data_IF_130947191574
#
_entry.id   IF_130947191574
#
_cell.length_a   1.000
_cell.length_b   1.000
_cell.length_c   1.000
_cell.angle_alpha   90.00
_cell.angle_beta   90.00
_cell.angle_gamma   90.00
#
_symmetry.space_group_name_H-M   'P 1'
#
loop_
_entity.id
_entity.type
_entity.pdbx_description
1 polymer ?
#
# COMPACT_ATOMS: atom_id res chain seq x y z
N UNK A 1 -9.57 6.26 12.20
CA UNK A 1 -9.61 5.03 12.30
C UNK A 1 -10.95 4.21 12.55
N UNK A 2 -11.82 5.10 13.96
CA UNK A 2 -13.20 4.46 13.85
C UNK A 2 -14.03 4.21 12.72
N UNK A 3 -14.15 5.15 12.07
CA UNK A 3 -14.98 5.34 10.59
C UNK A 3 -14.82 4.49 9.75
N UNK A 4 -13.14 4.82 9.82
CA UNK A 4 -13.07 3.36 8.82
C UNK A 4 -13.12 2.12 9.12
N UNK A 5 -13.01 1.68 10.36
CA UNK A 5 -13.55 0.16 10.83
C UNK A 5 -14.70 -0.05 10.43
N UNK A 6 -15.61 1.09 11.02
CA UNK A 6 -17.22 0.91 11.09
C UNK A 6 -17.58 0.68 9.67
N UNK A 7 -16.78 1.54 8.33
CA UNK A 7 -17.46 1.49 6.80
C UNK A 7 -17.08 -0.03 6.52
N UNK A 8 -16.14 -0.65 7.03
CA UNK A 8 -15.27 -2.09 6.89
C UNK A 8 -16.57 -3.05 7.86
N UNK A 9 -17.12 -2.86 8.69
CA UNK A 9 -17.74 -3.18 9.48
C UNK A 9 -19.62 -3.76 8.96
N UNK A 10 -19.79 -2.45 8.17
CA UNK A 10 -21.05 -2.10 7.41
C UNK A 10 -21.11 -2.42 5.70
N UNK A 11 -19.81 -3.07 5.13
CA UNK A 11 -20.09 -3.16 3.95
C UNK A 11 -20.54 -4.23 3.35
N UNK A 12 -20.75 -4.78 3.80
CA UNK A 12 -21.11 -6.86 3.70
C UNK A 12 -19.76 -7.43 3.39
N UNK A 13 -18.22 -7.10 2.98
CA UNK A 13 -17.30 -7.57 2.92
C UNK A 13 -16.88 -8.34 4.33
N UNK A 14 -16.80 -9.30 5.15
CA UNK A 14 -16.10 -10.14 6.37
C UNK A 14 -15.20 -10.49 6.72
N UNK A 15 -14.28 -10.05 7.29
CA UNK A 15 -12.60 -9.85 7.38
C UNK A 15 -12.92 -10.69 9.07
N UNK A 16 -12.74 -12.24 9.49
CA UNK A 16 -12.20 -12.59 10.61
C UNK A 16 -10.91 -12.75 11.17
N UNK A 17 -10.22 -13.01 10.19
CA UNK A 17 -8.55 -12.69 10.08
C UNK A 17 -8.12 -11.07 10.77
N UNK A 18 -8.31 -10.85 11.92
CA UNK A 18 -7.80 -8.90 12.04
C UNK A 18 -6.47 -9.02 12.52
N UNK A 19 -5.88 -8.42 11.96
CA UNK A 19 -4.26 -8.08 13.23
C UNK A 19 -4.49 -6.30 13.31
N UNK A 20 -4.70 -6.07 14.27
CA UNK A 20 -4.25 -4.36 14.46
C UNK A 20 -2.97 -4.30 15.16
N UNK A 21 -2.39 -3.25 14.97
CA UNK A 21 -1.22 -2.97 15.88
C UNK A 21 -0.71 -0.92 15.84
N UNK A 22 -0.33 -0.63 16.63
CA UNK A 22 0.29 1.13 17.14
C UNK A 22 1.76 0.53 16.49
N UNK A 23 2.09 1.34 15.05
CA UNK A 23 3.40 1.09 14.79
C UNK A 23 4.15 1.72 15.66
N UNK A 24 5.44 1.31 15.83
CA UNK A 24 6.64 3.09 16.53
C UNK A 24 7.26 4.23 15.19
N UNK A 25 8.40 4.22 15.65
CA UNK A 25 9.46 5.07 14.66
C UNK A 25 9.81 3.76 13.25
N UNK A 26 9.55 4.41 12.17
CA UNK A 26 10.13 4.07 10.88
C UNK A 26 11.67 3.90 10.94
N UNK A 27 11.53 3.33 9.94
CA UNK A 27 13.82 3.41 9.49
C UNK A 27 13.49 4.23 8.43
N UNK A 28 15.09 5.06 8.27
CA UNK A 28 15.35 5.83 6.89
C UNK A 28 14.66 5.25 5.67
N UNK A 29 14.75 4.15 5.51
CA UNK A 29 14.58 3.74 3.95
C UNK A 29 13.46 4.08 3.27
N UNK A 30 14.00 4.63 2.02
CA UNK A 30 12.51 5.31 1.49
C UNK A 30 11.36 4.95 0.98
N UNK A 31 11.49 3.55 1.25
CA UNK A 31 10.06 2.90 0.65
C UNK A 31 9.94 1.84 1.99
N UNK A 32 10.09 2.25 2.82
CA UNK A 32 9.61 1.81 4.57
C UNK A 32 8.02 1.52 4.55
N UNK A 33 7.02 0.37 4.42
CA UNK A 33 6.10 0.53 4.86
C UNK A 33 5.71 0.83 6.78
N UNK A 34 6.34 0.21 7.23
CA UNK A 34 6.13 0.74 8.86
C UNK A 34 6.55 2.48 8.88
N UNK A 35 5.45 3.06 9.60
CA UNK A 35 5.14 4.68 10.09
C UNK A 35 4.44 4.48 11.21
N UNK A 36 4.89 5.59 12.39
CA UNK A 36 3.83 5.60 12.99
C UNK A 36 2.93 6.05 12.85
N UNK A 37 1.31 5.84 13.67
CA UNK A 37 0.10 5.33 13.40
C UNK A 37 -0.32 3.99 13.92
N UNK A 38 -1.53 3.73 13.40
CA UNK A 38 -1.89 2.36 13.59
C UNK A 38 -2.65 1.58 12.31
N UNK A 39 -1.98 0.45 12.22
CA UNK A 39 -2.22 -0.54 11.29
C UNK A 39 -2.83 -1.68 11.57
N UNK A 40 -3.93 -1.81 10.65
CA UNK A 40 -4.84 -2.64 10.01
C UNK A 40 -4.40 -4.04 9.08
N UNK A 41 -4.24 -5.30 9.44
CA UNK A 41 -4.48 -6.27 8.28
C UNK A 41 -5.68 -6.95 7.71
N UNK A 42 -6.14 -7.06 7.12
CA UNK A 42 -7.91 -8.01 6.77
C UNK A 42 -7.54 -8.67 6.21
N UNK A 43 -8.82 -9.73 6.22
CA UNK A 43 -8.38 -11.17 5.10
C UNK A 43 -10.19 -11.05 5.14
N UNK A 44 -9.95 -10.63 3.30
CA UNK A 44 -11.52 -10.48 2.95
C UNK A 44 -11.85 -11.70 2.11
N UNK A 45 -12.89 -13.04 1.67
CA UNK A 45 -13.25 -13.67 0.86
C UNK A 45 -13.83 -12.86 -0.48
N UNK A 46 -13.15 -13.69 -1.62
CA UNK A 46 -13.08 -12.99 -3.27
C UNK A 46 -14.84 -13.25 -3.11
N UNK A 47 -15.30 -12.07 -3.73
CA UNK A 47 -16.71 -12.14 -4.00
C UNK A 47 -17.14 -10.80 -4.90
N UNK A 48 -18.06 -10.43 -5.95
CA UNK A 48 -18.70 -9.80 -6.50
C UNK A 48 -18.59 -8.53 -5.70
N UNK A 49 -17.87 -7.37 -5.94
CA UNK A 49 -17.85 -5.55 -5.48
C UNK A 49 -16.74 -5.63 -4.18
N UNK A 50 -15.59 -6.58 -4.20
CA UNK A 50 -14.69 -6.87 -3.11
C UNK A 50 -13.76 -5.77 -3.75
N UNK A 51 -13.27 -5.90 -5.17
CA UNK A 51 -12.57 -4.50 -5.68
C UNK A 51 -12.49 -3.11 -5.63
N UNK A 52 -13.66 -2.95 -5.60
CA UNK A 52 -14.83 -1.57 -5.67
C UNK A 52 -14.55 -0.94 -4.39
N UNK A 53 -14.84 -2.24 -3.04
CA UNK A 53 -15.07 -2.03 -2.19
C UNK A 53 -12.97 -1.71 -1.39
N UNK A 54 -12.53 -2.19 -1.85
CA UNK A 54 -10.64 -2.29 -1.44
C UNK A 54 -10.09 -0.88 -2.63
N UNK A 55 -10.73 -0.68 -3.66
CA UNK A 55 -10.21 0.79 -4.29
C UNK A 55 -10.80 2.09 -3.30
N UNK A 56 -12.01 1.67 -2.48
CA UNK A 56 -12.39 3.00 -1.84
C UNK A 56 -11.56 3.11 0.03
N UNK A 57 -11.33 1.74 0.30
CA UNK A 57 -10.26 1.63 1.35
C UNK A 57 -9.23 2.63 1.03
N UNK A 58 -8.25 2.50 -0.19
CA UNK A 58 -7.18 2.70 -0.36
C UNK A 58 -7.71 4.17 -0.25
N UNK A 59 -8.25 4.92 -0.86
CA UNK A 59 -8.82 6.52 -1.06
C UNK A 59 -8.92 7.03 0.25
N UNK A 60 -9.20 6.27 1.25
CA UNK A 60 -9.24 6.48 2.71
C UNK A 60 -7.71 6.53 3.86
N UNK A 61 -7.09 5.33 2.96
CA UNK A 61 -6.16 5.11 3.26
C UNK A 61 -4.99 6.25 3.22
N UNK A 62 -5.03 7.10 1.89
CA UNK A 62 -4.40 7.80 1.29
C UNK A 62 -5.09 9.27 2.48
N UNK A 63 -6.46 9.29 1.78
CA UNK A 63 -6.40 10.78 2.77
C UNK A 63 -6.65 10.76 3.99
N UNK A 64 -6.15 9.90 4.86
CA UNK A 64 -5.73 9.40 5.93
C UNK A 64 -3.87 9.60 6.32
N UNK A 65 -3.06 10.17 4.69
CA UNK A 65 -1.76 10.26 5.10
C UNK A 65 -1.13 8.74 5.49
N UNK A 66 -1.88 8.08 5.33
CA UNK A 66 -1.38 6.22 5.50
C UNK A 66 -0.91 5.47 4.36
N UNK A 67 -0.08 4.44 4.16
CA UNK A 67 -0.09 4.03 3.07
C UNK A 67 -0.24 1.91 3.11
N UNK A 68 -0.47 1.34 1.70
CA UNK A 68 -0.46 0.07 1.21
C UNK A 68 1.16 -0.17 1.39
N UNK A 69 0.82 -1.76 2.11
CA UNK A 69 2.11 -2.51 2.44
C UNK A 69 2.81 -3.65 0.85
N UNK A 70 3.35 -3.19 0.17
CA UNK A 70 3.70 -3.92 -0.82
C UNK A 70 3.60 -5.26 -0.80
N UNK A 71 4.56 -6.18 0.06
CA UNK A 71 4.11 -7.42 0.47
C UNK A 71 2.45 -7.91 0.72
N UNK A 72 1.75 -7.23 0.97
CA UNK A 72 0.37 -7.90 0.46
C UNK A 72 -0.82 -6.79 -0.31
N UNK A 73 0.15 -5.69 -1.60
CA UNK A 73 -0.49 -5.56 -2.41
C UNK A 73 -0.28 -6.30 -3.48
N UNK A 74 -1.40 -6.34 -4.96
CA UNK A 74 -1.26 -6.91 -5.96
C UNK A 74 -2.73 -6.35 -6.94
N UNK A 75 -2.68 -4.97 -6.50
CA UNK A 75 -4.10 -4.58 -7.25
C UNK A 75 -4.14 -3.15 -7.49
N UNK A 76 -3.32 -2.57 -6.23
CA UNK A 76 -3.10 -0.97 -6.74
C UNK A 76 -2.66 -0.39 -7.18
N UNK A 77 -2.95 0.80 -7.64
CA UNK A 77 -2.20 2.16 -9.19
C UNK A 77 -0.85 2.43 -8.84
N UNK A 78 -0.33 2.74 -9.90
CA UNK A 78 1.33 3.51 -9.80
C UNK A 78 0.98 4.95 -8.92
N UNK A 79 -0.44 5.26 -9.46
CA UNK A 79 -0.99 7.28 -8.89
C UNK A 79 -1.25 6.77 -7.30
N UNK A 80 -1.56 5.84 -6.86
CA UNK A 80 -1.97 5.90 -5.34
C UNK A 80 -0.60 5.47 -4.66
N UNK A 81 0.38 5.16 -5.18
CA UNK A 81 1.60 4.57 -4.48
C UNK A 81 2.84 5.80 -4.78
N UNK A 82 2.52 7.01 -5.67
CA UNK A 82 3.36 7.56 -6.03
C UNK A 82 3.02 8.64 -4.70
N UNK A 83 1.65 8.75 -4.48
CA UNK A 83 1.10 9.52 -3.09
C UNK A 83 1.55 9.34 -1.96
N UNK A 84 1.38 7.65 -1.78
CA UNK A 84 1.83 6.97 0.08
C UNK A 84 2.97 6.64 -0.16
N UNK A 85 3.90 7.13 -1.15
CA UNK A 85 5.06 7.37 -0.75
C UNK A 85 6.30 8.15 -1.44
N UNK A 86 6.26 9.39 -0.60
CA UNK A 86 6.72 10.36 -1.28
C UNK A 86 8.36 11.11 -1.50
N UNK A 87 8.76 9.86 -1.30
CA UNK A 87 10.57 9.06 -1.56
C UNK A 87 10.47 8.82 -2.14
N UNK A 88 9.52 8.17 -3.05
CA UNK A 88 9.58 7.27 -4.52
C UNK A 88 10.84 7.51 -5.59
N UNK A 89 10.75 8.96 -5.43
CA UNK A 89 11.66 9.39 -6.65
C UNK A 89 12.96 9.65 -5.79
N UNK A 90 13.47 9.58 -4.78
CA UNK A 90 14.67 9.87 -4.07
C UNK A 90 14.96 7.50 -4.16
N UNK A 91 14.56 6.80 -3.68
CA UNK A 91 14.69 5.75 -3.93
C UNK A 91 14.98 4.96 -5.41
N UNK A 92 14.27 5.73 -6.42
CA UNK A 92 14.12 5.48 -7.85
C UNK A 92 15.56 5.82 -8.18
N UNK A 93 16.20 7.16 -8.18
CA UNK A 93 17.65 7.59 -8.19
C UNK A 93 18.55 6.60 -7.96
N UNK A 94 18.47 6.33 -6.71
CA UNK A 94 19.30 5.26 -5.89
C UNK A 94 19.41 3.82 -6.79
N UNK A 95 18.38 3.43 -6.85
CA UNK A 95 18.18 2.14 -8.07
C UNK A 95 18.49 2.82 -9.32
N UNK A 96 18.62 3.69 -10.13
CA UNK A 96 19.22 3.91 -11.27
C UNK A 96 20.83 3.93 -11.50
N UNK A 97 21.40 4.58 -10.48
CA UNK A 97 22.75 4.28 -10.29
C UNK A 97 23.40 2.83 -10.19
N UNK A 98 22.73 1.77 -9.71
CA UNK A 98 22.97 0.48 -9.56
C UNK A 98 22.18 -0.53 -10.48
N UNK A 99 21.56 0.11 -11.15
CA UNK A 99 21.06 -0.89 -12.47
C UNK A 99 20.27 -0.02 -13.63
N UNK A 100 21.72 0.80 -13.78
CA UNK A 100 21.15 1.70 -15.46
C UNK A 100 20.28 0.92 -16.08
N UNK A 101 20.54 -0.30 -16.53
CA UNK A 101 20.07 -1.26 -17.52
C UNK A 101 18.82 -1.71 -17.49
N UNK A 102 18.72 -1.43 -16.25
CA UNK A 102 16.51 -2.04 -15.61
C UNK A 102 16.70 -3.31 -15.47
N UNK A 103 17.73 -4.20 -15.24
CA UNK A 103 17.82 -5.56 -15.34
C UNK A 103 16.90 -6.33 -14.01
N UNK A 104 16.62 -5.77 -13.11
CA UNK A 104 16.12 -6.05 -12.23
C UNK A 104 14.49 -5.74 -11.68
N UNK A 105 13.85 -6.68 -12.48
CA UNK A 105 12.36 -5.93 -12.91
C UNK A 105 11.58 -7.01 -12.14
N UNK A 106 10.10 -7.17 -11.55
CA UNK A 106 9.24 -7.87 -11.02
C UNK A 106 7.60 -7.27 -11.76
N UNK A 107 6.66 -8.30 -11.91
CA UNK A 107 5.21 -7.56 -12.28
C UNK A 107 5.06 -6.65 -11.65
N UNK A 108 5.26 -6.39 -9.91
CA UNK A 108 4.81 -5.37 -9.12
C UNK A 108 5.86 -4.28 -9.53
N UNK A 109 6.83 -3.76 -10.06
CA UNK A 109 7.93 -3.02 -10.38
C UNK A 109 6.89 -2.63 -11.66
N UNK A 110 6.87 -3.40 -12.53
CA UNK A 110 5.90 -2.62 -13.69
C UNK A 110 4.63 -2.29 -13.08
N UNK A 111 3.67 -3.09 -12.70
CA UNK A 111 2.49 -2.33 -12.48
C UNK A 111 2.68 -0.71 -11.83
N UNK A 112 3.63 -0.75 -11.33
CA UNK A 112 3.02 0.44 -10.15
C UNK A 112 3.95 1.42 -10.91
N UNK A 113 4.99 1.17 -11.65
CA UNK A 113 5.83 2.04 -12.56
C UNK A 113 6.52 2.28 -11.42
N UNK A 114 6.96 1.57 -10.84
CA UNK A 114 8.75 1.63 -10.10
C UNK A 114 9.57 1.74 -10.56
N UNK A 115 9.86 0.61 -11.60
CA UNK A 115 10.59 0.21 -12.50
C UNK A 115 10.01 0.70 -13.60
N UNK A 116 11.27 1.19 -14.68
CA UNK A 116 10.62 1.33 -15.66
C UNK A 116 11.13 2.15 -16.98
N UNK A 117 11.90 2.46 -17.49
CA UNK A 117 11.98 3.47 -18.98
C UNK A 117 10.42 4.20 -18.85
#
# INVERSE_FOLDING_TARGET
>A
MADLVRTIARSGHRSFLNVFKRMGEGSPAPLSWPHPGLMLSLDFPMKKGLGEFCRRLDERVLAAGGRLYFAKDSRTTPEMIRRMYPRLDEWRKTRDSVDPDGIFVSDLSRRLGITGR
#
